data_IF_215936438213
#
_entry.id   IF_215936438213
#
_cell.length_a   1.000
_cell.length_b   1.000
_cell.length_c   1.000
_cell.angle_alpha   90.00
_cell.angle_beta   90.00
_cell.angle_gamma   90.00
#
_symmetry.space_group_name_H-M   'P 1'
#
loop_
_entity.id
_entity.type
_entity.pdbx_description
1 polymer ?
#
# COMPACT_ATOMS: atom_id res chain seq x y z
N UNK A 1 -0.09 7.28 -2.13
CA UNK A 1 -1.31 5.70 -1.45
C UNK A 1 -2.47 6.37 -2.42
N UNK A 2 -2.50 7.30 -2.90
CA UNK A 2 -4.18 8.10 -3.44
C UNK A 2 -4.72 7.15 -3.94
N UNK A 3 -6.01 6.94 -4.08
CA UNK A 3 -7.19 6.07 -4.06
C UNK A 3 -7.60 5.54 -5.53
N UNK A 4 -7.05 6.67 -6.41
CA UNK A 4 -6.70 6.50 -7.84
C UNK A 4 -5.73 5.68 -8.56
N UNK A 5 -4.49 5.38 -7.85
CA UNK A 5 -3.85 4.70 -7.44
C UNK A 5 -3.83 2.95 -7.02
N UNK A 6 -3.91 3.01 -5.52
CA UNK A 6 -4.22 2.07 -4.64
C UNK A 6 -5.00 1.56 -4.48
N UNK A 7 -6.31 1.81 -5.31
CA UNK A 7 -7.83 1.71 -5.10
C UNK A 7 -7.86 -0.32 -5.81
N UNK A 8 -7.19 -0.45 -6.75
CA UNK A 8 -6.64 -1.82 -7.04
C UNK A 8 -6.58 -2.77 -6.31
N UNK A 9 -5.29 -2.30 -4.72
CA UNK A 9 -5.15 -3.13 -4.25
C UNK A 9 -5.67 -3.98 -3.23
N UNK A 10 -7.15 -3.48 -2.91
CA UNK A 10 -8.07 -4.49 -2.78
C UNK A 10 -9.57 -4.53 -3.08
N UNK A 11 -9.53 -5.56 -3.00
CA UNK A 11 -11.19 -6.23 -3.56
C UNK A 11 -11.85 -6.79 -2.25
N UNK A 12 -13.56 -6.58 -2.79
CA UNK A 12 -14.60 -6.73 -1.87
C UNK A 12 -15.33 -8.62 -2.09
N UNK A 13 -14.46 -9.20 -1.61
CA UNK A 13 -15.26 -10.53 -1.88
C UNK A 13 -15.95 -10.98 -0.16
N UNK A 14 -17.56 -11.33 -0.66
CA UNK A 14 -18.40 -12.11 0.78
C UNK A 14 -18.69 -10.74 1.51
N UNK A 15 -18.30 -9.27 1.14
CA UNK A 15 -18.42 -7.66 2.17
C UNK A 15 -17.21 -8.14 3.07
N UNK A 16 -16.09 -8.88 2.62
CA UNK A 16 -14.95 -8.43 3.20
C UNK A 16 -13.64 -7.75 2.24
N UNK A 17 -13.31 -6.80 2.94
CA UNK A 17 -11.97 -6.35 1.86
C UNK A 17 -11.13 -7.10 1.77
N UNK A 18 -10.17 -8.00 0.78
CA UNK A 18 -9.40 -8.77 0.67
C UNK A 18 -8.34 -8.42 -0.38
N UNK A 19 -7.26 -8.58 -0.26
CA UNK A 19 -5.79 -8.41 -1.40
C UNK A 19 -6.35 -8.75 -2.71
N UNK A 20 -6.15 -8.05 -4.00
CA UNK A 20 -6.28 -8.27 -4.96
C UNK A 20 -5.55 -9.12 -5.73
N UNK A 21 -4.66 -9.09 -4.96
CA UNK A 21 -2.79 -9.84 -5.52
C UNK A 21 -2.48 -10.26 -4.26
N UNK A 22 -2.95 -12.01 -4.01
CA UNK A 22 -2.94 -12.78 -2.59
C UNK A 22 -1.73 -13.07 -2.61
N UNK A 23 -0.45 -12.91 -3.68
CA UNK A 23 0.59 -13.63 -3.46
C UNK A 23 1.63 -12.35 -3.66
N UNK A 24 1.25 -10.82 -3.92
CA UNK A 24 2.17 -9.73 -3.91
C UNK A 24 2.67 -9.61 -3.59
N UNK A 25 4.17 -9.14 -3.59
CA UNK A 25 4.44 -7.97 -2.35
C UNK A 25 4.56 -6.76 -2.89
N UNK A 26 4.24 -5.71 -2.02
CA UNK A 26 3.54 -4.23 -2.09
C UNK A 26 5.07 -3.72 -1.60
N UNK A 27 5.95 -2.92 -2.55
CA UNK A 27 6.80 -2.31 -2.16
C UNK A 27 6.51 -0.49 -1.94
N UNK A 28 6.67 -0.39 -0.86
CA UNK A 28 5.89 1.26 -0.35
C UNK A 28 7.43 2.37 0.22
N UNK A 29 7.17 3.33 -0.35
CA UNK A 29 8.49 4.26 0.25
C UNK A 29 7.78 4.32 2.13
N UNK A 30 8.59 4.16 2.79
CA UNK A 30 7.95 4.74 4.14
C UNK A 30 7.31 6.21 4.35
N UNK A 31 8.03 6.96 3.56
CA UNK A 31 7.31 8.20 3.68
C UNK A 31 5.77 8.43 3.27
N UNK A 32 5.37 8.17 1.87
CA UNK A 32 4.52 7.61 1.34
C UNK A 32 3.71 6.47 2.54
N UNK A 33 4.09 5.61 3.02
CA UNK A 33 3.15 4.71 4.33
C UNK A 33 2.92 6.04 5.26
N UNK A 34 4.05 6.83 5.84
CA UNK A 34 3.64 7.38 6.82
C UNK A 34 2.65 8.70 6.85
N UNK A 35 2.40 9.33 5.12
CA UNK A 35 1.80 10.74 5.07
C UNK A 35 0.44 9.83 4.91
N UNK A 36 0.16 8.58 4.30
CA UNK A 36 -1.20 8.50 3.96
C UNK A 36 -1.54 7.42 4.89
N UNK A 37 -0.75 7.05 6.52
CA UNK A 37 -1.72 6.84 7.69
C UNK A 37 -2.33 8.32 8.38
N UNK A 38 -1.24 9.14 8.11
CA UNK A 38 -1.79 10.37 9.57
C UNK A 38 -1.81 11.37 7.87
N UNK A 39 -2.86 11.43 7.22
CA UNK A 39 -2.74 12.38 5.86
C UNK A 39 -3.85 13.96 7.15
N UNK A 40 -3.11 14.97 6.23
CA UNK A 40 -4.29 15.92 6.93
C UNK A 40 -4.95 16.18 6.28
N UNK A 41 -6.02 16.96 6.96
CA UNK A 41 -7.26 17.23 6.76
C UNK A 41 -7.64 17.35 5.08
N UNK A 42 -6.77 18.31 4.59
CA UNK A 42 -7.36 18.23 2.43
C UNK A 42 -6.84 17.15 2.40
N UNK A 43 -6.12 16.43 2.47
CA UNK A 43 -5.37 15.03 2.17
C UNK A 43 -6.35 14.00 2.03
N UNK A 44 -7.42 13.76 3.26
CA UNK A 44 -7.77 12.84 3.86
C UNK A 44 -8.79 12.00 2.88
N UNK A 45 -9.71 12.76 1.92
CA UNK A 45 -10.36 12.15 1.18
C UNK A 45 -9.76 11.49 -0.17
N UNK A 46 -8.39 11.82 -0.26
CA UNK A 46 -7.41 11.24 -1.49
C UNK A 46 -6.89 9.89 -0.68
N UNK A 47 -6.96 9.41 0.88
CA UNK A 47 -5.90 8.40 1.11
C UNK A 47 -6.64 7.38 2.27
N UNK A 48 -7.38 6.13 1.48
CA UNK A 48 -8.63 5.27 1.80
C UNK A 48 -8.00 4.00 2.34
N UNK A 49 -7.78 4.33 3.63
CA UNK A 49 -7.11 2.85 4.29
C UNK A 49 -7.60 1.58 4.15
N UNK A 50 -8.64 1.22 3.47
CA UNK A 50 -9.70 0.01 2.92
C UNK A 50 -8.69 -0.37 1.75
N UNK A 51 -7.53 0.41 1.16
CA UNK A 51 -6.73 0.33 -0.26
C UNK A 51 -5.42 -0.37 0.55
N UNK A 52 -5.40 -0.45 1.61
CA UNK A 52 -3.86 -1.23 2.07
C UNK A 52 -3.91 -1.52 3.39
N UNK A 53 -4.74 -1.56 4.19
CA UNK A 53 -4.95 -1.95 5.65
C UNK A 53 -5.25 -3.44 5.83
N UNK A 54 -5.64 -4.29 4.89
CA UNK A 54 -5.37 -5.69 5.07
C UNK A 54 -4.42 -5.87 4.41
N UNK A 55 -3.58 -5.73 3.16
CA UNK A 55 -2.17 -5.77 3.06
C UNK A 55 -1.12 -6.10 4.01
N UNK A 56 -1.04 -4.56 4.76
CA UNK A 56 -0.23 -4.50 5.86
C UNK A 56 -0.39 -6.09 7.18
N UNK A 57 -2.14 -5.75 7.89
CA UNK A 57 -2.41 -7.33 8.43
C UNK A 57 -1.55 -8.31 8.29
N UNK A 58 -1.63 -8.58 6.64
CA UNK A 58 -1.16 -9.69 6.15
C UNK A 58 0.37 -10.00 5.87
N UNK A 59 0.92 -8.83 6.45
CA UNK A 59 2.36 -9.27 6.41
C UNK A 59 2.81 -8.43 4.66
N UNK A 60 2.00 -8.11 3.92
CA UNK A 60 2.55 -8.25 2.53
C UNK A 60 3.01 -7.19 1.56
N UNK A 61 3.56 -5.99 2.95
CA UNK A 61 3.99 -4.26 2.42
C UNK A 61 5.34 -4.53 3.06
N UNK A 62 6.17 -3.77 2.07
CA UNK A 62 7.87 -4.16 2.27
C UNK A 62 8.23 -2.52 2.30
N UNK A 63 8.39 -1.83 3.13
CA UNK A 63 9.04 -0.79 2.94
C UNK A 63 10.60 -0.45 2.46
N UNK A 64 10.18 1.07 1.32
CA UNK A 64 11.82 1.45 0.89
C UNK A 64 12.26 2.36 1.72
N UNK A 65 13.39 2.74 2.36
CA UNK A 65 13.51 3.56 3.01
C UNK A 65 14.83 4.89 1.89
N UNK A 66 15.48 3.90 0.92
CA UNK A 66 16.62 4.53 0.11
C UNK A 66 15.37 5.64 -0.62
N UNK A 67 15.73 7.27 -0.85
CA UNK A 67 15.76 8.22 -1.41
C UNK A 67 16.71 8.23 -3.08
N UNK A 68 17.43 7.76 -2.60
CA UNK A 68 18.33 7.50 -4.23
C UNK A 68 17.85 6.36 -5.39
N UNK A 69 16.98 5.68 -4.72
CA UNK A 69 16.41 4.84 -5.75
C UNK A 69 17.38 3.41 -6.04
N UNK A 70 18.07 2.86 -4.80
CA UNK A 70 18.90 1.41 -4.83
C UNK A 70 17.67 1.10 -3.73
N UNK A 71 17.14 0.16 -4.99
CA UNK A 71 16.11 -0.94 -4.63
C UNK A 71 16.92 -2.32 -3.81
N UNK A 72 16.12 -3.16 -2.96
CA UNK A 72 16.78 -4.17 -2.38
C UNK A 72 16.00 -5.20 -3.13
N UNK A 73 15.73 -5.34 -4.84
CA UNK A 73 14.19 -5.86 -5.23
C UNK A 73 15.52 -7.89 -5.26
N UNK A 74 14.87 -8.30 -5.03
CA UNK A 74 15.52 -9.88 -4.97
C UNK A 74 15.26 -9.70 -6.28
N UNK A 75 16.36 -10.49 -7.49
CA UNK A 75 15.82 -10.36 -8.64
C UNK A 75 14.44 -10.80 -8.95
N UNK A 76 13.90 -10.66 -9.82
CA UNK A 76 12.50 -10.64 -10.14
C UNK A 76 12.51 -11.78 -11.29
N UNK A 77 12.78 -13.65 -10.61
CA UNK A 77 12.81 -14.36 -11.80
C UNK A 77 11.38 -14.60 -12.22
#
# INVERSE_FOLDING_TARGET
>A
MHFDHAGGNTSIEDGKIVPTFPNATYWIHQDNWDLANSPSEKDRGSYLAENWSVLAQNGMIEYVTDREGNFPFPELK
#
